data_IF_460381474835
#
_entry.id   IF_460381474835
#
_cell.length_a   1.000
_cell.length_b   1.000
_cell.length_c   1.000
_cell.angle_alpha   90.00
_cell.angle_beta   90.00
_cell.angle_gamma   90.00
#
_symmetry.space_group_name_H-M   'P 1'
#
loop_
_entity.id
_entity.type
_entity.pdbx_description
1 polymer ?
#
# COMPACT_ATOMS: atom_id res chain seq x y z
N UNK A 1 16.76 -14.89 -11.43
CA UNK A 1 15.54 -15.84 -11.51
C UNK A 1 14.49 -14.45 -11.04
N UNK A 2 13.37 -14.06 -11.71
CA UNK A 2 12.23 -12.90 -11.51
C UNK A 2 12.64 -11.50 -11.76
N UNK A 3 13.61 -11.41 -12.44
CA UNK A 3 14.51 -10.13 -12.89
C UNK A 3 13.24 -9.20 -13.31
N UNK A 4 12.33 -9.32 -14.58
CA UNK A 4 11.21 -9.09 -15.14
C UNK A 4 10.86 -8.62 -14.41
N UNK A 5 9.85 -9.21 -12.96
CA UNK A 5 9.34 -9.09 -12.27
C UNK A 5 9.05 -7.80 -11.38
N UNK A 6 10.67 -8.53 -10.67
CA UNK A 6 11.16 -6.80 -10.18
C UNK A 6 11.11 -5.42 -10.57
N UNK A 7 11.15 -5.84 -11.85
CA UNK A 7 11.57 -4.29 -12.84
C UNK A 7 9.93 -3.94 -13.04
N UNK A 8 9.31 -4.52 -12.96
CA UNK A 8 7.80 -4.06 -12.85
C UNK A 8 7.04 -4.04 -11.94
N UNK A 9 7.75 -4.33 -10.84
CA UNK A 9 7.14 -4.22 -9.25
C UNK A 9 8.03 -2.70 -8.93
N UNK A 10 9.04 -2.60 -9.32
CA UNK A 10 10.03 -1.45 -9.24
C UNK A 10 8.70 -0.32 -10.02
N UNK A 11 8.68 -0.10 -11.04
CA UNK A 11 8.32 0.28 -11.74
C UNK A 11 6.41 0.74 -11.50
N UNK A 12 5.73 -0.18 -10.88
CA UNK A 12 4.17 0.12 -10.33
C UNK A 12 4.86 1.04 -8.98
N UNK A 13 5.87 0.88 -8.39
CA UNK A 13 6.07 1.94 -7.24
C UNK A 13 6.15 3.17 -7.35
N UNK A 14 6.64 3.10 -8.66
CA UNK A 14 7.02 4.47 -9.15
C UNK A 14 5.34 5.29 -9.47
N UNK A 15 4.49 4.10 -10.33
CA UNK A 15 3.48 4.81 -10.90
C UNK A 15 2.56 4.95 -9.75
N UNK A 16 2.62 4.38 -8.61
CA UNK A 16 1.87 4.29 -7.65
C UNK A 16 1.95 5.61 -6.77
N UNK A 17 3.32 5.81 -6.45
CA UNK A 17 3.53 6.84 -5.85
C UNK A 17 2.57 8.87 -6.83
N UNK A 18 3.24 8.39 -8.12
CA UNK A 18 2.13 9.41 -8.64
C UNK A 18 0.46 9.22 -8.81
N UNK A 19 -0.16 8.20 -9.11
CA UNK A 19 -1.59 8.13 -8.58
C UNK A 19 -1.90 8.87 -7.13
N UNK A 20 -1.02 8.40 -5.98
CA UNK A 20 -0.84 8.83 -4.61
C UNK A 20 -1.00 10.40 -4.61
N UNK A 21 -0.17 11.09 -5.44
CA UNK A 21 -0.12 12.87 -5.71
C UNK A 21 -1.08 13.34 -5.90
N UNK A 22 -1.68 12.43 -7.01
CA UNK A 22 -3.05 13.12 -7.44
C UNK A 22 -4.25 12.83 -6.34
N UNK A 23 -4.38 11.89 -5.90
CA UNK A 23 -5.47 11.31 -5.00
C UNK A 23 -5.19 12.69 -3.96
N UNK A 24 -4.42 12.75 -2.94
CA UNK A 24 -3.76 14.00 -2.29
C UNK A 24 -4.24 15.29 -2.45
N UNK A 25 -3.53 15.32 -3.67
CA UNK A 25 -3.54 16.72 -4.36
C UNK A 25 -5.46 17.24 -4.55
N UNK A 26 -6.39 15.72 -4.76
CA UNK A 26 -7.80 16.49 -5.25
C UNK A 26 -8.50 15.89 -4.23
N UNK A 27 -8.23 15.24 -2.87
CA UNK A 27 -8.60 15.02 -1.94
C UNK A 27 -9.32 16.43 -1.27
N UNK A 28 -9.82 17.29 -1.77
CA UNK A 28 -10.46 18.49 -0.84
C UNK A 28 -11.72 19.02 -1.36
N UNK A 29 -12.27 19.40 -0.03
CA UNK A 29 -13.97 20.08 -0.30
C UNK A 29 -13.34 20.64 -1.20
N UNK A 30 -12.64 21.87 -1.85
CA UNK A 30 -12.76 22.63 -3.25
C UNK A 30 -12.80 22.07 -4.31
N UNK A 31 -11.56 20.96 -4.57
CA UNK A 31 -11.81 19.84 -5.48
C UNK A 31 -13.07 19.24 -5.43
N UNK A 32 -13.59 18.41 -4.55
CA UNK A 32 -14.85 18.14 -4.58
C UNK A 32 -16.13 18.55 -4.92
N UNK A 33 -16.16 20.22 -5.24
CA UNK A 33 -17.26 21.03 -5.80
C UNK A 33 -17.41 20.80 -6.88
N UNK A 34 -16.06 20.48 -7.63
CA UNK A 34 -15.98 20.69 -9.42
C UNK A 34 -16.08 19.15 -9.80
N UNK A 35 -16.84 18.86 -10.88
CA UNK A 35 -17.23 17.74 -11.47
C UNK A 35 -16.18 17.04 -11.84
N UNK A 36 -15.33 17.21 -12.59
CA UNK A 36 -14.17 17.10 -13.31
C UNK A 36 -12.85 16.51 -12.59
N UNK A 37 -12.79 17.15 -11.60
CA UNK A 37 -11.89 17.17 -10.54
C UNK A 37 -12.41 15.70 -9.82
N UNK A 38 -13.58 15.83 -9.33
CA UNK A 38 -14.21 14.67 -8.56
C UNK A 38 -13.69 13.45 -9.13
N UNK A 39 -14.27 13.23 -10.36
CA UNK A 39 -14.26 12.50 -11.73
C UNK A 39 -12.52 11.88 -11.76
N UNK A 40 -11.67 12.79 -11.66
CA UNK A 40 -10.31 12.51 -11.53
C UNK A 40 -10.00 11.83 -9.98
N UNK A 41 -10.11 12.51 -9.42
CA UNK A 41 -10.13 11.96 -7.96
C UNK A 41 -10.23 9.77 -7.78
N UNK A 42 -11.44 9.61 -8.48
CA UNK A 42 -12.29 8.94 -8.20
C UNK A 42 -11.40 7.47 -9.30
N UNK A 43 -11.33 8.56 -10.28
CA UNK A 43 -10.28 7.29 -11.42
C UNK A 43 -9.21 7.16 -10.88
N UNK A 44 -8.14 7.80 -9.97
CA UNK A 44 -6.74 7.82 -9.48
C UNK A 44 -6.81 6.54 -8.35
N UNK A 45 -7.70 6.46 -7.66
CA UNK A 45 -8.47 5.37 -6.59
C UNK A 45 -8.57 4.35 -7.09
N UNK A 46 -9.37 4.17 -8.27
CA UNK A 46 -9.66 2.94 -8.48
C UNK A 46 -8.58 2.40 -9.69
N UNK A 47 -7.57 3.34 -10.05
CA UNK A 47 -6.20 3.10 -10.78
C UNK A 47 -5.31 2.18 -9.62
N UNK A 48 -5.23 3.11 -8.20
CA UNK A 48 -4.44 2.56 -7.58
C UNK A 48 -4.84 1.23 -6.79
N UNK A 49 -5.80 0.79 -6.84
CA UNK A 49 -6.73 -0.13 -5.78
C UNK A 49 -6.41 -1.45 -7.50
N UNK A 50 -6.35 -1.17 -8.50
CA UNK A 50 -6.19 -1.88 -9.53
C UNK A 50 -5.03 -2.48 -10.26
N UNK A 51 -4.38 -1.36 -9.70
CA UNK A 51 -2.60 -1.92 -9.91
C UNK A 51 -2.02 -2.52 -8.31
N UNK A 52 -2.63 -2.07 -7.48
CA UNK A 52 -2.17 -2.67 -6.10
C UNK A 52 -2.35 -4.11 -5.64
N UNK A 53 -3.44 -4.09 -5.70
CA UNK A 53 -4.07 -5.76 -5.16
C UNK A 53 -3.33 -6.81 -6.13
N UNK A 54 -3.29 -6.79 -7.51
CA UNK A 54 -1.63 -7.74 -8.20
C UNK A 54 -0.66 -7.57 -7.62
N UNK A 55 -0.09 -6.44 -7.47
CA UNK A 55 1.44 -6.07 -7.13
C UNK A 55 1.69 -6.84 -5.75
N UNK A 56 0.60 -6.73 -4.91
CA UNK A 56 0.80 -7.55 -3.56
C UNK A 56 0.89 -8.91 -3.62
N UNK A 57 -0.21 -9.56 -3.71
CA UNK A 57 -0.66 -10.64 -4.29
C UNK A 57 0.66 -11.41 -4.82
N UNK A 58 1.33 -10.77 -5.59
CA UNK A 58 2.90 -11.27 -6.21
C UNK A 58 3.95 -11.05 -5.02
N UNK A 59 3.95 -10.22 -4.32
CA UNK A 59 5.05 -9.91 -3.60
C UNK A 59 5.11 -10.89 -2.62
N UNK A 60 4.17 -11.04 -2.38
CA UNK A 60 3.74 -12.21 -1.11
C UNK A 60 3.71 -13.71 -1.74
N UNK A 61 3.14 -14.02 -2.70
CA UNK A 61 3.49 -15.65 -3.29
C UNK A 61 4.19 -15.65 -4.23
N UNK A 62 5.04 -14.97 -4.40
CA UNK A 62 5.91 -15.53 -5.56
C UNK A 62 7.47 -14.64 -4.93
N UNK A 63 7.70 -13.06 -4.92
CA UNK A 63 8.48 -12.59 -4.55
C UNK A 63 9.10 -12.74 -3.65
N UNK A 64 8.76 -12.80 -2.21
CA UNK A 64 8.93 -12.70 -1.19
C UNK A 64 9.97 -14.45 -0.84
N UNK A 65 8.76 -15.10 -1.17
CA UNK A 65 9.04 -16.60 -0.95
C UNK A 65 9.97 -17.07 -2.02
N UNK A 66 10.49 -16.39 -2.84
CA UNK A 66 11.82 -16.81 -3.87
C UNK A 66 13.14 -15.99 -2.81
N UNK A 67 12.94 -14.71 -2.48
CA UNK A 67 14.07 -14.00 -1.87
C UNK A 67 14.39 -14.77 -0.56
N UNK A 68 13.23 -15.38 0.18
CA UNK A 68 13.58 -16.21 1.59
C UNK A 68 14.71 -17.11 1.14
N UNK A 69 14.64 -18.07 -0.20
CA UNK A 69 15.59 -19.04 -0.61
C UNK A 69 17.27 -18.42 -0.91
N UNK A 70 17.11 -17.05 -1.03
CA UNK A 70 18.28 -16.66 -1.79
C UNK A 70 19.30 -15.75 -0.82
N UNK A 71 18.45 -15.78 0.45
CA UNK A 71 19.06 -14.87 1.51
C UNK A 71 19.31 -15.61 2.84
N UNK A 72 20.56 -15.88 3.35
CA UNK A 72 20.59 -16.29 4.73
C UNK A 72 19.80 -15.84 5.85
N UNK A 73 19.87 -16.46 6.93
CA UNK A 73 18.95 -16.27 8.26
C UNK A 73 19.52 -14.99 8.36
N UNK A 74 21.03 -14.66 8.68
CA UNK A 74 21.70 -13.77 9.17
C UNK A 74 21.15 -12.60 8.47
N UNK A 75 21.25 -12.77 6.73
CA UNK A 75 21.01 -11.52 6.22
C UNK A 75 19.79 -11.60 5.92
N UNK A 76 18.70 -11.93 5.99
CA UNK A 76 17.75 -12.04 6.89
C UNK A 76 17.14 -10.86 8.04
N UNK A 77 17.91 -11.56 9.10
CA UNK A 77 17.69 -10.77 10.62
C UNK A 77 18.26 -9.43 10.42
N UNK A 78 19.69 -9.26 9.44
CA UNK A 78 20.15 -7.97 9.54
C UNK A 78 19.34 -6.64 8.92
N UNK A 79 18.07 -7.01 7.45
CA UNK A 79 17.90 -6.53 7.04
C UNK A 79 16.24 -6.39 7.58
N UNK A 80 15.46 -6.99 8.89
CA UNK A 80 15.13 -6.70 9.88
C UNK A 80 15.28 -5.53 10.36
N UNK A 81 16.47 -5.78 11.34
CA UNK A 81 16.92 -4.50 12.23
C UNK A 81 16.86 -3.23 11.22
N UNK A 82 17.61 -3.18 9.96
CA UNK A 82 17.08 -2.32 8.86
C UNK A 82 15.97 -1.61 8.87
N UNK A 83 15.28 -2.18 8.51
CA UNK A 83 13.46 -1.69 8.44
C UNK A 83 13.68 -1.46 9.53
N UNK A 84 13.60 -1.86 11.11
CA UNK A 84 12.94 -1.43 12.33
C UNK A 84 13.38 -0.20 12.82
N UNK A 85 14.87 0.02 12.38
CA UNK A 85 15.55 1.69 12.27
C UNK A 85 14.74 2.30 11.57
N UNK A 86 14.63 2.29 10.27
CA UNK A 86 13.86 3.08 9.36
C UNK A 86 12.55 3.67 10.04
N UNK A 87 11.61 2.66 10.32
CA UNK A 87 10.44 2.64 10.68
C UNK A 87 10.44 3.48 12.16
N UNK A 88 11.56 3.34 13.09
CA UNK A 88 11.54 4.32 14.00
C UNK A 88 11.28 5.68 13.69
N UNK A 89 12.41 5.96 12.76
CA UNK A 89 13.05 7.15 12.16
C UNK A 89 11.29 7.71 11.64
N UNK A 90 10.77 6.93 10.69
CA UNK A 90 9.58 7.57 9.95
C UNK A 90 8.28 7.67 10.96
N UNK A 91 8.14 7.35 11.49
CA UNK A 91 6.90 6.43 12.56
C UNK A 91 6.98 6.70 13.87
N UNK A 92 8.00 6.75 14.42
CA UNK A 92 8.28 6.84 16.35
C UNK A 92 8.45 5.48 16.35
N UNK A 93 8.47 5.08 17.99
CA UNK A 93 8.87 4.42 18.59
C UNK A 93 8.39 2.74 18.41
N UNK A 94 6.54 3.08 18.55
CA UNK A 94 5.98 2.30 18.64
C UNK A 94 5.16 2.13 16.76
N UNK A 95 6.15 2.38 15.69
CA UNK A 95 5.52 2.85 14.31
C UNK A 95 4.43 1.72 13.44
N UNK A 96 5.07 1.00 13.31
CA UNK A 96 3.94 -0.12 12.47
C UNK A 96 2.51 0.08 13.30
N UNK A 97 2.71 -0.52 14.69
CA UNK A 97 1.54 -0.66 15.48
C UNK A 97 0.46 0.52 15.40
N UNK A 98 1.33 1.86 15.81
CA UNK A 98 0.21 2.85 15.59
C UNK A 98 -0.19 3.40 14.22
N UNK A 99 0.67 2.92 13.03
CA UNK A 99 0.09 3.16 11.96
C UNK A 99 -1.19 2.23 11.39
N UNK A 100 -1.10 0.64 12.00
CA UNK A 100 -2.68 -0.19 11.81
C UNK A 100 -2.98 0.74 12.45
N UNK A 101 -2.81 0.80 13.39
CA UNK A 101 -4.29 1.60 14.34
C UNK A 101 -5.06 2.70 13.76
N UNK A 102 -4.22 3.92 13.52
CA UNK A 102 -4.41 5.09 12.03
C UNK A 102 -5.12 4.69 11.50
N UNK A 103 -4.82 3.62 10.80
CA UNK A 103 -5.64 2.51 9.42
C UNK A 103 -7.17 2.66 9.99
N UNK A 104 -6.98 1.14 10.80
CA UNK A 104 -8.43 1.21 11.33
C UNK A 104 -9.13 1.86 11.97
N UNK A 105 -9.16 3.14 12.32
CA UNK A 105 -9.61 4.65 13.18
C UNK A 105 -10.32 4.82 11.67
N UNK A 106 -9.73 4.80 10.46
CA UNK A 106 -9.90 5.88 9.25
C UNK A 106 -10.73 4.72 8.72
N UNK A 107 -11.02 3.70 8.91
CA UNK A 107 -11.47 2.55 7.95
C UNK A 107 -12.85 2.65 9.19
N UNK A 108 -13.14 2.42 10.35
CA UNK A 108 -13.87 2.74 11.31
C UNK A 108 -15.15 3.89 10.84
N UNK A 109 -14.18 4.91 10.73
CA UNK A 109 -14.93 6.81 10.44
C UNK A 109 -15.28 6.52 9.13
N UNK A 110 -14.77 5.63 8.20
CA UNK A 110 -15.70 5.39 7.06
C UNK A 110 -16.21 4.72 6.67
N UNK A 111 -17.05 3.82 8.04
CA UNK A 111 -17.62 2.67 8.05
C UNK A 111 -17.22 1.33 7.25
N UNK A 112 -15.94 0.83 6.85
CA UNK A 112 -15.44 -0.36 6.63
C UNK A 112 -14.56 -0.85 7.31
N UNK A 113 -14.68 -0.72 8.16
CA UNK A 113 -13.92 -1.69 9.20
C UNK A 113 -14.35 -3.44 9.27
N UNK A 114 -15.91 -3.24 9.50
CA UNK A 114 -16.13 -4.45 9.64
C UNK A 114 -16.00 -5.47 8.77
N UNK A 115 -15.27 -6.49 8.80
CA UNK A 115 -14.90 -7.58 7.05
C UNK A 115 -16.08 -8.08 6.63
N UNK A 116 -17.37 -7.96 7.62
CA UNK A 116 -18.28 -9.23 7.50
C UNK A 116 -19.19 -8.62 6.32
N UNK A 117 -19.24 -6.94 6.38
CA UNK A 117 -20.11 -6.11 5.32
C UNK A 117 -19.72 -6.74 3.70
N UNK A 118 -18.49 -6.92 3.58
CA UNK A 118 -18.21 -7.53 2.54
C UNK A 118 -18.68 -8.70 1.55
N UNK A 119 -19.12 -9.79 2.84
CA UNK A 119 -19.65 -11.06 2.55
C UNK A 119 -20.93 -10.81 1.36
N UNK A 120 -20.80 -11.22 0.49
CA UNK A 120 -21.83 -11.78 -0.46
C UNK A 120 -22.64 -13.18 0.28
N UNK A 121 -24.31 -12.10 0.14
CA UNK A 121 -25.12 -12.61 0.85
C UNK A 121 -25.87 -14.13 -0.70
N UNK A 122 -25.09 -14.67 -0.92
CA UNK A 122 -25.99 -16.12 -1.90
C UNK A 122 -26.90 -17.36 -1.37
#
# INVERSE_FOLDING_TARGET
>A
RLVDLVKVLRDQHTAGRRVTDITLRLATTQALKDSDDRRKLADSMRQFIRMYNPHEAREDTVLFPAFRKIVSHHEYDALGEDFEKKEHELFGADGFETMVEKVAAIEKTLGIYDLAQFTPKI
#
